data_IF_543867058263
#
_entry.id   IF_543867058263
#
_cell.length_a   1.000
_cell.length_b   1.000
_cell.length_c   1.000
_cell.angle_alpha   90.00
_cell.angle_beta   90.00
_cell.angle_gamma   90.00
#
_symmetry.space_group_name_H-M   'P 1'
#
loop_
_entity.id
_entity.type
_entity.pdbx_description
1 polymer ?
#
# COMPACT_ATOMS: atom_id res chain seq x y z
N UNK A 1 -16.87 -9.02 16.69
CA UNK A 1 -15.64 -8.20 17.05
C UNK A 1 -14.06 -9.18 17.45
N UNK A 2 -13.44 -9.07 16.37
CA UNK A 2 -12.07 -10.13 15.96
C UNK A 2 -10.79 -9.57 16.70
N UNK A 3 -10.97 -8.58 17.26
CA UNK A 3 -9.78 -7.80 17.83
C UNK A 3 -8.93 -7.34 16.73
N UNK A 4 -9.32 -6.68 15.67
CA UNK A 4 -8.62 -6.66 14.12
C UNK A 4 -8.59 -5.49 13.65
N UNK A 5 -7.79 -5.39 12.86
CA UNK A 5 -7.97 -3.87 11.53
C UNK A 5 -9.54 -4.46 10.82
N UNK A 6 -9.66 -5.15 10.44
CA UNK A 6 -10.71 -5.60 9.58
C UNK A 6 -11.98 -5.25 10.78
N UNK A 7 -12.39 -4.96 11.63
CA UNK A 7 -13.02 -4.95 12.32
C UNK A 7 -13.87 -3.45 12.41
N UNK A 8 -12.85 -2.87 11.66
CA UNK A 8 -13.64 -1.50 10.71
C UNK A 8 -14.02 -2.29 9.30
N UNK A 9 -15.40 -1.74 9.33
CA UNK A 9 -16.35 -2.14 8.06
C UNK A 9 -15.85 -1.97 6.42
N UNK A 10 -15.49 -2.69 5.74
CA UNK A 10 -14.90 -2.41 4.02
C UNK A 10 -13.43 -2.22 4.29
N UNK A 11 -13.09 -2.54 5.08
CA UNK A 11 -11.23 -3.05 5.22
C UNK A 11 -11.07 -4.61 4.97
N UNK A 12 -10.34 -4.69 4.40
CA UNK A 12 -9.69 -6.01 4.05
C UNK A 12 -8.32 -6.23 4.00
N UNK A 13 -7.66 -7.04 4.60
CA UNK A 13 -6.30 -7.34 4.72
C UNK A 13 -5.78 -8.87 4.11
N UNK A 14 -4.98 -8.58 3.40
CA UNK A 14 -4.22 -10.01 2.70
C UNK A 14 -2.43 -10.19 2.75
N UNK A 15 -2.33 -11.17 2.77
CA UNK A 15 -0.72 -11.25 3.18
C UNK A 15 -0.30 -12.27 2.07
N UNK A 16 0.98 -11.86 1.75
CA UNK A 16 1.79 -12.99 0.60
C UNK A 16 2.87 -13.54 1.44
N UNK A 17 3.58 -14.72 1.83
CA UNK A 17 4.74 -14.84 1.71
C UNK A 17 5.53 -15.67 1.46
N UNK A 18 7.05 -15.06 1.24
CA UNK A 18 7.96 -16.20 0.21
C UNK A 18 8.92 -17.14 2.01
N UNK A 19 8.70 -17.70 2.36
CA UNK A 19 9.37 -18.30 3.37
C UNK A 19 10.97 -19.16 2.91
N UNK A 20 11.03 -18.77 1.84
CA UNK A 20 12.39 -19.41 1.40
C UNK A 20 13.59 -18.66 1.24
N UNK A 21 12.75 -17.16 1.24
CA UNK A 21 13.64 -15.83 1.00
C UNK A 21 13.54 -14.80 2.60
N UNK A 22 12.98 -15.78 3.58
CA UNK A 22 12.78 -14.67 4.71
C UNK A 22 11.64 -13.56 4.27
N UNK A 23 10.93 -13.32 3.55
CA UNK A 23 10.19 -11.47 3.15
C UNK A 23 8.66 -12.40 2.57
N UNK A 24 7.95 -10.55 2.61
CA UNK A 24 6.98 -11.26 2.07
C UNK A 24 6.17 -9.72 2.06
N UNK A 25 4.93 -9.60 1.45
CA UNK A 25 4.20 -8.38 1.77
C UNK A 25 2.85 -8.08 2.68
N UNK A 26 1.83 -7.28 3.09
CA UNK A 26 0.99 -6.95 3.09
C UNK A 26 0.43 -5.66 2.57
N UNK A 27 -1.12 -6.06 2.24
CA UNK A 27 -1.81 -5.17 1.63
C UNK A 27 -3.32 -4.81 2.45
N UNK A 28 -3.13 -3.56 2.75
CA UNK A 28 -4.55 -3.19 3.62
C UNK A 28 -5.51 -2.60 2.13
N UNK A 29 -6.88 -2.82 1.62
CA UNK A 29 -7.54 -3.08 1.11
C UNK A 29 -8.77 -2.33 1.35
N UNK A 30 -9.16 -0.58 0.93
CA UNK A 30 -10.95 -0.67 0.87
C UNK A 30 -10.56 0.17 -0.94
N UNK A 31 -11.91 -1.41 -1.25
CA UNK A 31 -12.61 -1.09 -2.67
C UNK A 31 -13.49 0.12 -2.66
N UNK A 32 -13.78 1.04 -1.77
CA UNK A 32 -14.75 1.59 -1.65
C UNK A 32 -13.67 3.15 -2.07
N UNK A 33 -12.85 3.48 -1.70
CA UNK A 33 -11.66 4.27 -0.87
C UNK A 33 -11.51 4.50 0.39
N UNK A 34 -10.72 5.38 0.76
CA UNK A 34 -10.65 6.06 2.27
C UNK A 34 -9.27 6.72 2.29
N UNK A 35 -9.50 8.16 3.12
CA UNK A 35 -9.12 9.09 3.15
C UNK A 35 -7.88 8.69 4.05
N UNK A 36 -6.58 8.60 3.42
CA UNK A 36 -5.28 8.68 4.79
C UNK A 36 -4.21 9.47 4.11
N UNK A 37 -3.40 9.68 5.55
CA UNK A 37 -2.48 10.75 6.18
C UNK A 37 -0.82 9.97 6.35
N UNK A 38 -0.02 10.49 6.03
CA UNK A 38 1.02 9.30 6.51
C UNK A 38 2.28 10.13 7.40
N UNK A 39 2.95 10.09 8.07
CA UNK A 39 3.47 10.16 8.88
C UNK A 39 4.96 9.52 9.15
N UNK A 40 6.08 9.70 8.45
CA UNK A 40 7.51 9.10 8.64
C UNK A 40 8.59 9.91 9.40
N UNK A 41 8.78 8.99 10.61
CA UNK A 41 9.81 8.88 11.78
C UNK A 41 10.68 8.59 11.61
N UNK A 42 11.12 7.49 11.04
CA UNK A 42 12.24 6.83 10.35
C UNK A 42 13.15 7.90 9.57
N UNK A 43 14.76 7.45 10.10
CA UNK A 43 15.93 8.45 9.82
C UNK A 43 15.88 7.87 7.98
N UNK A 44 15.97 6.50 7.74
CA UNK A 44 15.91 5.95 6.78
C UNK A 44 14.89 4.66 6.23
N UNK A 45 13.62 5.89 5.41
CA UNK A 45 12.58 5.52 5.07
C UNK A 45 12.69 5.14 3.64
N UNK A 46 12.22 3.43 3.67
CA UNK A 46 11.83 2.96 1.90
C UNK A 46 10.11 3.16 1.98
N UNK A 47 9.81 4.09 1.07
CA UNK A 47 8.69 5.01 0.74
C UNK A 47 8.29 5.04 -0.30
N UNK A 48 6.64 4.72 -1.26
CA UNK A 48 6.62 5.06 -2.00
C UNK A 48 5.10 5.80 -1.87
N UNK A 49 4.65 7.37 -3.12
CA UNK A 49 3.65 7.79 -3.08
C UNK A 49 3.39 8.70 -1.62
N UNK A 50 3.95 8.66 -0.48
CA UNK A 50 4.34 9.49 0.73
C UNK A 50 3.83 10.67 0.42
N UNK A 51 4.10 11.37 -0.33
CA UNK A 51 4.00 13.15 -0.25
C UNK A 51 2.39 13.29 -1.35
N UNK A 52 2.24 12.44 -2.11
CA UNK A 52 0.32 12.63 -2.32
C UNK A 52 -0.49 12.70 -1.30
N UNK A 53 -0.15 12.37 -0.30
CA UNK A 53 -0.91 11.95 1.20
C UNK A 53 -0.82 13.17 2.04
N UNK A 54 -0.14 14.21 1.38
CA UNK A 54 -0.15 15.85 2.00
C UNK A 54 -2.10 15.67 2.04
N UNK A 55 -2.24 16.81 3.07
CA UNK A 55 -3.58 17.51 2.90
C UNK A 55 -3.51 18.11 1.90
N UNK A 56 -2.31 18.92 1.37
CA UNK A 56 -2.63 20.13 0.33
C UNK A 56 -2.86 19.08 -1.23
N UNK A 57 -2.74 17.73 -1.43
CA UNK A 57 -2.54 17.12 -2.46
C UNK A 57 -3.98 17.09 -3.31
N UNK A 58 -3.98 17.14 -4.08
CA UNK A 58 -4.85 16.59 -5.13
C UNK A 58 -5.68 15.18 -4.95
N UNK A 59 -5.06 14.04 -4.20
CA UNK A 59 -4.83 12.67 -4.08
C UNK A 59 -5.83 13.02 -2.41
N UNK A 60 -7.08 12.99 -2.29
CA UNK A 60 -7.73 12.63 -0.92
C UNK A 60 -8.34 11.27 -0.58
N UNK A 61 -8.31 10.24 -1.10
CA UNK A 61 -8.56 9.13 -0.86
C UNK A 61 -7.77 7.90 -1.91
N UNK A 62 -7.00 6.69 -1.15
CA UNK A 62 -6.42 5.60 -1.46
C UNK A 62 -7.24 4.25 -1.20
N UNK A 63 -6.81 3.55 -2.32
CA UNK A 63 -7.56 1.89 -2.46
C UNK A 63 -6.99 1.21 -1.58
N UNK A 64 -5.40 0.67 -1.58
CA UNK A 64 -4.65 0.30 -0.76
C UNK A 64 -3.34 0.84 -0.19
N UNK A 65 -3.14 0.51 0.57
CA UNK A 65 -2.04 0.73 1.61
C UNK A 65 -0.95 -0.96 1.42
N UNK A 66 0.30 -0.87 0.78
CA UNK A 66 1.41 -1.75 0.77
C UNK A 66 2.21 -1.91 2.10
N UNK A 67 2.40 -2.56 2.51
CA UNK A 67 3.86 -3.07 3.79
C UNK A 67 4.30 -4.05 3.29
N UNK A 68 5.73 -3.57 2.91
CA UNK A 68 6.51 -4.83 2.45
C UNK A 68 7.97 -5.24 3.51
N UNK A 69 8.70 -6.53 3.04
CA UNK A 69 10.21 -6.43 2.80
C UNK A 69 10.83 -6.19 1.75
N UNK A 70 12.40 -6.72 1.86
CA UNK A 70 12.93 -6.13 0.60
C UNK A 70 13.21 -5.00 0.51
N UNK A 71 13.26 -4.22 1.73
CA UNK A 71 14.03 -2.51 1.64
C UNK A 71 13.27 -2.38 0.81
N UNK A 72 14.33 -1.26 -0.26
CA UNK A 72 13.89 -0.29 -0.89
C UNK A 72 13.63 -1.08 -2.34
N UNK A 73 13.84 -2.57 -2.85
CA UNK A 73 13.65 -3.28 -3.64
C UNK A 73 12.30 -3.96 -3.68
N UNK A 74 11.40 -3.86 -2.29
CA UNK A 74 10.37 -4.28 -1.76
C UNK A 74 9.41 -3.16 -2.49
N UNK A 75 10.01 -1.86 -2.86
CA UNK A 75 9.08 -1.04 -3.28
C UNK A 75 7.92 -1.42 -5.30
N UNK A 76 8.96 -2.34 -5.44
CA UNK A 76 8.48 -2.28 -6.62
C UNK A 76 6.99 -3.44 -6.81
N UNK A 77 6.64 -3.86 -5.16
CA UNK A 77 5.55 -4.57 -5.10
C UNK A 77 4.17 -3.65 -5.01
N UNK A 78 4.58 -2.82 -5.10
CA UNK A 78 3.42 -1.60 -5.31
C UNK A 78 2.94 -1.73 -6.64
N UNK A 79 3.87 -2.24 -7.68
CA UNK A 79 3.53 -2.12 -9.11
C UNK A 79 2.02 -3.31 -9.57
N UNK A 80 2.17 -4.33 -8.75
CA UNK A 80 1.38 -5.52 -8.40
C UNK A 80 -0.11 -5.05 -7.68
N UNK A 81 -0.04 -4.14 -6.61
CA UNK A 81 -1.46 -3.68 -6.21
C UNK A 81 -1.98 -2.69 -7.11
N UNK A 82 -1.17 -1.72 -8.03
CA UNK A 82 -1.55 -1.28 -8.91
C UNK A 82 -2.24 -1.50 -9.90
N UNK A 83 -1.60 -2.63 -10.58
CA UNK A 83 -2.52 -3.22 -11.90
C UNK A 83 -3.57 -3.93 -11.51
N UNK A 84 -3.39 -4.42 -10.14
CA UNK A 84 -4.94 -5.54 -9.81
C UNK A 84 -5.95 -4.16 -9.08
N UNK A 85 -5.75 -2.93 -9.04
CA UNK A 85 -6.29 -2.10 -8.72
C UNK A 85 -6.93 -1.23 -9.79
N UNK A 86 -6.45 -1.38 -11.01
CA UNK A 86 -6.94 -0.99 -12.00
C UNK A 86 -7.68 -1.92 -13.04
N UNK A 87 -7.35 -3.02 -13.07
CA UNK A 87 -7.50 -4.32 -13.94
C UNK A 87 -9.81 -4.39 -12.74
N UNK A 88 -9.59 -4.08 -11.64
CA UNK A 88 -10.61 -4.11 -10.71
C UNK A 88 -11.57 -2.32 -11.00
N UNK A 89 -11.05 -1.34 -11.60
CA UNK A 89 -11.96 -0.46 -11.61
C UNK A 89 -11.37 0.48 -10.56
N UNK A 90 -10.37 0.64 -9.84
CA UNK A 90 -10.26 0.86 -8.56
C UNK A 90 -9.24 2.02 -8.81
N UNK A 91 -9.25 3.16 -8.31
CA UNK A 91 -8.60 4.47 -8.33
C UNK A 91 -8.59 5.68 -8.76
N UNK A 92 -7.34 6.61 -8.46
CA UNK A 92 -8.46 8.31 -9.00
C UNK A 92 -8.83 7.94 -10.34
N UNK A 93 -10.18 9.13 -10.31
CA UNK A 93 -10.68 8.87 -11.92
C UNK A 93 -9.80 10.31 -12.16
N UNK A 94 -9.03 10.10 -13.70
CA UNK A 94 -8.22 11.51 -14.53
C UNK A 94 -8.83 11.68 -15.60
N UNK A 95 -10.22 11.45 -15.59
CA UNK A 95 -10.63 11.71 -17.35
C UNK A 95 -10.63 10.85 -18.30
N UNK A 96 -9.74 9.87 -18.23
CA UNK A 96 -9.29 9.15 -19.59
C UNK A 96 -8.94 8.02 -19.05
N UNK A 97 -9.10 7.61 -17.53
CA UNK A 97 -8.75 6.41 -17.04
C UNK A 97 -8.84 6.33 -15.49
N UNK A 98 -8.54 5.39 -14.33
CA UNK A 98 -8.62 5.42 -13.16
C UNK A 98 -6.86 4.79 -13.13
N UNK A 99 -6.34 5.76 -12.32
CA UNK A 99 -4.65 5.90 -11.86
C UNK A 99 -4.69 5.22 -10.32
N UNK A 100 -4.52 3.75 -10.35
CA UNK A 100 -4.39 3.36 -8.65
C UNK A 100 -2.94 4.69 -7.90
N UNK A 101 -3.35 4.99 -6.94
CA UNK A 101 -2.37 5.51 -6.14
C UNK A 101 -2.30 4.44 -4.85
N UNK A 102 -1.11 3.75 -4.65
CA UNK A 102 -0.63 2.67 -3.82
C UNK A 102 0.30 3.08 -3.25
N UNK A 103 0.28 3.81 -1.79
CA UNK A 103 1.48 4.11 -0.64
C UNK A 103 1.81 3.12 0.02
N UNK A 104 3.19 2.91 -0.56
CA UNK A 104 3.97 1.87 0.04
C UNK A 104 4.68 2.36 1.35
N UNK A 105 5.46 1.14 1.99
CA UNK A 105 6.61 1.01 3.44
C UNK A 105 7.23 -0.33 3.12
N UNK A 106 8.41 -0.57 3.37
CA UNK A 106 9.34 -1.16 3.14
C UNK A 106 10.18 -1.56 4.55
N UNK A 107 10.35 -2.76 5.03
CA UNK A 107 11.41 -2.88 6.08
C UNK A 107 12.40 -3.58 5.34
N UNK A 108 13.67 -3.73 6.09
CA UNK A 108 14.90 -4.44 5.80
C UNK A 108 14.99 -5.81 6.41
N UNK A 109 14.60 -6.77 5.56
CA UNK A 109 14.76 -7.90 6.01
C UNK A 109 16.04 -8.71 5.05
N UNK A 110 16.73 -8.12 4.12
CA UNK A 110 18.00 -8.27 3.09
C UNK A 110 18.58 -9.57 3.60
N UNK A 111 18.81 -9.72 5.01
CA UNK A 111 19.82 -11.08 5.73
C UNK A 111 18.84 -12.20 5.66
N UNK A 112 17.60 -12.03 5.97
CA UNK A 112 16.82 -13.10 6.45
C UNK A 112 16.53 -14.39 5.10
N UNK A 113 16.96 -13.62 4.16
CA UNK A 113 17.05 -14.79 2.76
C UNK A 113 18.14 -14.96 2.10
#
# INVERSE_FOLDING_TARGET
MRDALTDVPGLKVGHWTNPGAGTGCTVVLCEQGVVAGVDVRGTAPATRETDLLDPVCMVQEVHAILIGGGSAYGLAAADGVMRWLEEHGHGLDVGVGKVPIVPAACLFDLPFG
#
